data_IF_229833985857
#
_entry.id   IF_229833985857
#
_cell.length_a   1.000
_cell.length_b   1.000
_cell.length_c   1.000
_cell.angle_alpha   90.00
_cell.angle_beta   90.00
_cell.angle_gamma   90.00
#
_symmetry.space_group_name_H-M   'P 1'
#
loop_
_entity.id
_entity.type
_entity.pdbx_description
1 polymer ?
#
# COMPACT_ATOMS: atom_id res chain seq x y z
N UNK A 1 26.21 30.57 -56.04
CA UNK A 1 25.55 28.87 -55.50
C UNK A 1 26.36 28.42 -55.01
N UNK A 2 26.30 27.82 -53.80
CA UNK A 2 27.34 27.81 -52.64
C UNK A 2 27.49 25.79 -52.57
N UNK A 3 28.44 25.20 -53.37
CA UNK A 3 28.03 23.49 -53.17
C UNK A 3 29.07 23.49 -51.97
N UNK A 4 28.37 22.84 -51.39
CA UNK A 4 29.60 22.13 -49.94
C UNK A 4 30.08 20.91 -50.34
N UNK A 5 31.26 20.38 -50.51
CA UNK A 5 31.81 19.45 -50.92
C UNK A 5 32.23 18.56 -49.95
N UNK A 6 32.11 17.39 -49.14
CA UNK A 6 32.28 16.47 -47.89
C UNK A 6 33.41 15.78 -48.42
N UNK A 7 34.62 16.19 -47.93
CA UNK A 7 35.69 15.23 -47.53
C UNK A 7 35.41 13.37 -47.46
N UNK A 8 36.18 12.33 -47.66
CA UNK A 8 35.51 10.72 -47.40
C UNK A 8 35.68 10.74 -45.93
N UNK A 9 36.36 11.28 -45.20
CA UNK A 9 36.77 11.67 -43.47
C UNK A 9 35.04 12.60 -42.89
N UNK A 10 34.70 13.55 -44.09
CA UNK A 10 33.23 14.20 -43.29
C UNK A 10 32.23 13.30 -43.84
N UNK A 11 32.58 12.39 -44.33
CA UNK A 11 31.20 11.30 -44.38
C UNK A 11 31.15 10.21 -43.46
N UNK A 12 31.84 10.22 -43.11
CA UNK A 12 32.11 9.10 -42.19
C UNK A 12 31.73 9.82 -40.55
N UNK A 13 32.15 10.98 -40.43
CA UNK A 13 31.67 11.80 -39.46
C UNK A 13 30.34 11.84 -39.48
N UNK A 14 29.90 12.26 -40.03
CA UNK A 14 28.20 12.48 -40.36
C UNK A 14 27.37 11.29 -40.29
N UNK A 15 28.22 9.70 -41.15
CA UNK A 15 27.26 8.71 -40.69
C UNK A 15 27.38 8.45 -39.29
N UNK A 16 28.59 8.55 -38.57
CA UNK A 16 28.51 8.48 -36.99
C UNK A 16 27.56 9.21 -36.37
N UNK A 17 27.09 10.04 -36.52
CA UNK A 17 26.67 11.04 -35.69
C UNK A 17 24.84 10.84 -36.08
N UNK A 18 24.72 10.44 -37.48
CA UNK A 18 23.29 10.12 -37.78
C UNK A 18 22.73 8.66 -37.11
N UNK A 19 24.05 7.73 -37.17
CA UNK A 19 23.96 6.48 -35.96
C UNK A 19 23.70 6.68 -34.59
N UNK A 20 24.67 7.59 -34.08
CA UNK A 20 24.17 7.90 -32.81
C UNK A 20 22.77 8.06 -32.77
N UNK A 21 22.69 9.44 -33.31
CA UNK A 21 21.36 10.15 -33.29
C UNK A 21 20.21 8.89 -33.39
N UNK A 22 20.53 7.66 -34.09
CA UNK A 22 19.07 6.97 -34.27
C UNK A 22 19.62 5.90 -33.16
N UNK A 23 20.60 5.55 -32.87
CA UNK A 23 21.13 4.83 -31.52
C UNK A 23 20.10 5.61 -30.43
N UNK A 24 20.22 6.78 -30.18
CA UNK A 24 19.78 7.62 -29.35
C UNK A 24 18.13 7.34 -29.30
N UNK A 25 17.61 7.44 -30.57
CA UNK A 25 16.25 7.72 -31.11
C UNK A 25 15.84 5.98 -30.75
N UNK A 26 16.59 5.24 -31.01
CA UNK A 26 16.26 3.20 -30.60
C UNK A 26 16.08 3.41 -29.06
N UNK A 27 16.97 3.83 -28.35
CA UNK A 27 17.15 3.68 -27.18
C UNK A 27 15.81 4.31 -26.16
N UNK A 28 15.66 5.42 -26.53
CA UNK A 28 14.20 6.37 -26.54
C UNK A 28 12.81 5.69 -26.89
N UNK A 29 13.10 4.79 -28.00
CA UNK A 29 11.87 3.98 -28.41
C UNK A 29 11.76 2.72 -27.66
N UNK A 30 12.98 2.26 -26.64
CA UNK A 30 12.59 1.24 -25.66
C UNK A 30 11.96 2.06 -25.13
N UNK A 31 11.21 2.49 -24.33
CA UNK A 31 10.32 2.44 -22.97
C UNK A 31 10.92 1.23 -21.85
N UNK A 32 11.94 1.82 -21.66
CA UNK A 32 12.64 0.36 -20.13
C UNK A 32 11.14 1.15 -19.51
N UNK A 33 10.70 -0.33 -19.61
CA UNK A 33 9.34 0.19 -18.77
C UNK A 33 8.67 1.69 -18.11
N UNK A 34 7.83 2.82 -18.60
CA UNK A 34 7.53 3.78 -18.33
C UNK A 34 6.94 3.34 -16.66
N UNK A 35 8.16 3.84 -15.51
CA UNK A 35 7.95 3.64 -14.52
C UNK A 35 7.42 5.17 -14.29
N UNK A 36 6.00 4.83 -14.38
CA UNK A 36 4.82 5.71 -14.84
C UNK A 36 4.05 5.34 -13.54
N UNK A 37 3.89 6.38 -12.32
CA UNK A 37 3.12 6.27 -10.87
C UNK A 37 3.67 7.07 -10.06
N UNK A 38 2.99 7.48 -9.52
CA UNK A 38 3.73 8.36 -8.11
C UNK A 38 4.89 7.35 -7.30
N UNK A 39 5.80 8.27 -7.02
CA UNK A 39 7.03 7.46 -6.41
C UNK A 39 6.94 7.95 -4.83
N UNK A 40 7.00 6.74 -3.74
CA UNK A 40 6.73 7.13 -2.40
C UNK A 40 7.97 6.61 -1.71
N UNK A 41 7.94 7.75 -0.73
CA UNK A 41 9.08 6.95 0.48
C UNK A 41 8.50 5.96 1.38
N UNK A 42 9.20 4.54 1.18
CA UNK A 42 8.86 3.50 1.90
C UNK A 42 8.78 3.54 3.53
N UNK A 43 9.78 4.44 3.95
CA UNK A 43 9.54 5.05 5.23
C UNK A 43 8.73 5.98 6.14
N UNK A 44 7.92 6.42 4.72
CA UNK A 44 6.44 7.33 4.85
C UNK A 44 5.38 6.33 4.89
N UNK A 45 5.49 5.07 3.66
CA UNK A 45 4.58 4.23 3.76
C UNK A 45 4.51 3.52 5.43
N UNK A 46 5.35 2.66 5.62
CA UNK A 46 5.99 2.54 7.09
C UNK A 46 5.37 2.99 8.04
N UNK A 47 5.22 4.44 8.24
CA UNK A 47 5.12 5.32 9.36
C UNK A 47 3.28 5.35 9.29
N UNK A 48 2.61 5.37 7.94
CA UNK A 48 1.56 5.38 8.06
C UNK A 48 0.87 3.95 8.45
N UNK A 49 1.53 2.86 8.13
CA UNK A 49 1.09 1.42 7.96
C UNK A 49 1.36 1.36 9.60
N UNK A 50 2.11 1.72 10.37
CA UNK A 50 2.30 1.47 11.86
C UNK A 50 1.16 2.60 12.68
N UNK A 51 1.02 3.77 12.51
CA UNK A 51 -0.27 4.65 13.07
C UNK A 51 -1.39 3.98 12.58
N UNK A 52 -2.13 3.33 11.71
CA UNK A 52 -3.14 2.84 11.21
C UNK A 52 -3.34 1.52 12.37
N UNK A 53 -2.29 0.57 12.43
CA UNK A 53 -2.28 -0.35 12.98
C UNK A 53 -2.62 -0.34 14.96
N UNK A 54 -1.99 0.82 15.12
CA UNK A 54 -1.42 1.45 16.50
C UNK A 54 -3.48 1.69 16.77
N UNK A 55 -3.76 2.11 15.68
CA UNK A 55 -5.29 2.84 15.99
C UNK A 55 -6.42 1.90 15.90
N UNK A 56 -6.09 0.84 15.13
CA UNK A 56 -7.00 -0.09 14.72
C UNK A 56 -7.15 -1.41 16.17
N UNK A 57 -5.39 -1.17 16.27
CA UNK A 57 -5.08 -1.84 17.91
C UNK A 57 -6.36 -1.61 19.16
N UNK A 58 -6.09 -0.14 19.00
CA UNK A 58 -7.00 0.42 20.02
C UNK A 58 -8.62 0.25 20.20
N UNK A 59 -8.53 -0.09 18.47
CA UNK A 59 -10.39 -0.11 18.38
C UNK A 59 -10.89 -1.10 19.07
N UNK A 60 -9.75 -2.16 18.29
CA UNK A 60 -10.13 -4.11 19.18
C UNK A 60 -10.12 -4.08 20.35
N UNK A 61 -9.30 -2.93 21.07
CA UNK A 61 -9.38 -3.02 22.50
C UNK A 61 -10.54 -2.62 23.35
N UNK A 62 -10.75 -1.50 22.42
CA UNK A 62 -12.31 -0.95 23.12
C UNK A 62 -13.28 -1.30 22.64
N UNK A 63 -13.47 -2.29 21.93
CA UNK A 63 -14.50 -3.47 21.39
C UNK A 63 -14.36 -4.64 22.15
N UNK A 64 -13.27 -5.37 22.58
CA UNK A 64 -13.14 -6.11 23.73
C UNK A 64 -13.37 -5.75 25.79
N UNK A 65 -13.19 -4.45 25.54
CA UNK A 65 -13.18 -4.28 27.19
C UNK A 65 -15.03 -4.04 27.10
N UNK A 66 -15.82 -3.65 26.06
CA UNK A 66 -16.78 -3.10 25.75
C UNK A 66 -18.25 -4.46 26.22
N UNK A 67 -17.17 -5.74 25.94
CA UNK A 67 -18.06 -7.21 25.73
C UNK A 67 -19.22 -6.77 24.29
N UNK A 68 -19.11 -5.82 23.59
CA UNK A 68 -19.75 -5.91 22.47
C UNK A 68 -19.26 -6.32 20.99
N UNK A 69 -19.29 -7.43 21.08
CA UNK A 69 -18.27 -8.44 20.20
C UNK A 69 -18.73 -8.38 18.70
N UNK A 70 -20.35 -8.40 18.31
CA UNK A 70 -21.56 -8.21 17.69
C UNK A 70 -21.33 -9.20 16.82
N UNK A 71 -20.40 -10.40 17.55
CA UNK A 71 -20.04 -11.40 16.23
C UNK A 71 -21.02 -12.51 15.27
N UNK A 72 -21.13 -12.31 14.35
CA UNK A 72 -21.53 -12.73 12.64
C UNK A 72 -20.68 -13.80 12.37
N UNK A 73 -21.16 -14.51 11.32
CA UNK A 73 -20.35 -15.65 10.80
C UNK A 73 -20.10 -15.32 9.46
N UNK A 74 -19.00 -15.21 8.95
CA UNK A 74 -19.01 -15.44 7.66
C UNK A 74 -19.36 -16.29 7.19
N UNK A 75 -19.92 -15.38 5.56
CA UNK A 75 -20.62 -16.82 4.48
C UNK A 75 -19.21 -17.93 3.87
N UNK A 76 -19.16 -18.46 4.74
CA UNK A 76 -18.61 -19.68 4.15
C UNK A 76 -18.81 -21.18 3.90
N UNK A 77 -19.05 -22.06 2.98
CA UNK A 77 -19.92 -23.38 3.02
C UNK A 77 -19.81 -23.83 3.93
N UNK A 78 -20.45 -25.00 3.90
CA UNK A 78 -21.07 -26.08 4.52
C UNK A 78 -20.32 -26.32 5.60
N UNK A 79 -18.80 -26.14 6.20
CA UNK A 79 -18.06 -27.07 6.81
C UNK A 79 -17.33 -26.20 7.82
N UNK A 80 -17.32 -24.53 7.80
CA UNK A 80 -16.48 -24.05 8.52
C UNK A 80 -16.97 -22.63 8.64
N UNK A 81 -17.73 -22.23 10.16
CA UNK A 81 -18.17 -21.00 10.11
C UNK A 81 -17.07 -20.08 11.01
N UNK A 82 -16.38 -19.37 9.72
CA UNK A 82 -15.42 -18.60 10.31
C UNK A 82 -15.96 -17.30 11.72
N UNK A 83 -15.81 -16.89 12.55
CA UNK A 83 -16.52 -15.73 12.91
C UNK A 83 -15.82 -14.46 12.48
N UNK A 84 -16.61 -13.34 12.54
CA UNK A 84 -16.50 -11.94 12.06
C UNK A 84 -17.34 -11.18 13.31
N UNK A 85 -16.26 -10.56 13.67
CA UNK A 85 -16.33 -9.19 14.60
C UNK A 85 -16.36 -7.79 14.13
N UNK A 86 -17.53 -6.67 14.79
CA UNK A 86 -17.36 -5.56 14.49
C UNK A 86 -15.67 -5.15 14.82
N UNK A 87 -15.10 -5.72 15.56
CA UNK A 87 -13.58 -5.48 15.63
C UNK A 87 -12.94 -6.00 14.22
N UNK A 88 -13.18 -6.57 13.70
CA UNK A 88 -12.35 -7.05 12.45
C UNK A 88 -12.92 -6.27 11.49
N UNK A 89 -14.30 -5.69 11.52
CA UNK A 89 -14.61 -4.69 10.50
C UNK A 89 -14.28 -3.62 10.89
N UNK A 90 -14.04 -3.03 11.84
CA UNK A 90 -13.81 -1.99 12.15
C UNK A 90 -12.10 -1.67 12.34
N UNK A 91 -11.24 -2.52 12.27
CA UNK A 91 -10.05 -2.22 12.05
C UNK A 91 -9.78 -2.86 10.64
N UNK A 92 -10.45 -2.98 9.77
CA UNK A 92 -10.03 -3.34 8.39
C UNK A 92 -10.63 -1.60 7.96
N UNK A 93 -11.80 -1.17 8.29
CA UNK A 93 -12.23 0.08 7.88
C UNK A 93 -11.36 1.18 8.00
N UNK A 94 -10.37 0.85 9.59
CA UNK A 94 -8.90 1.67 9.85
C UNK A 94 -8.06 1.82 8.76
N UNK A 95 -7.85 0.32 8.54
CA UNK A 95 -6.36 0.32 7.84
C UNK A 95 -6.64 0.52 6.14
N UNK A 96 -7.60 -0.02 5.92
CA UNK A 96 -8.24 0.45 4.40
C UNK A 96 -8.27 1.53 3.80
N UNK A 97 -9.23 2.42 4.67
CA UNK A 97 -9.47 3.71 4.32
C UNK A 97 -8.35 4.62 4.59
N UNK A 98 -7.71 4.69 5.90
CA UNK A 98 -6.17 5.28 5.90
C UNK A 98 -5.12 5.16 4.58
N UNK A 99 -5.28 3.69 4.16
CA UNK A 99 -4.09 3.39 3.00
C UNK A 99 -4.71 3.79 2.05
N UNK A 100 -5.64 3.50 1.89
CA UNK A 100 -6.30 4.43 0.05
C UNK A 100 -6.75 5.59 0.17
N UNK A 101 -6.88 6.65 1.17
CA UNK A 101 -7.30 8.17 1.53
C UNK A 101 -5.61 8.53 1.34
N UNK A 102 -4.31 8.12 1.84
CA UNK A 102 -3.18 8.50 2.06
C UNK A 102 -2.44 8.15 0.66
N UNK A 103 -2.83 6.96 -0.04
CA UNK A 103 -2.46 6.42 -0.79
C UNK A 103 -3.25 5.93 -2.18
N UNK A 104 -3.55 7.10 -2.82
CA UNK A 104 -5.06 6.29 -3.86
C UNK A 104 -4.27 5.87 -4.60
N UNK A 105 -3.26 5.15 -5.36
CA UNK A 105 -3.04 4.12 -6.20
C UNK A 105 -2.51 3.59 -5.84
N UNK A 106 -2.11 2.85 -4.48
CA UNK A 106 -1.48 1.79 -3.80
C UNK A 106 -2.61 0.62 -4.21
N UNK A 107 -2.03 -0.14 -4.19
CA UNK A 107 -2.75 -1.59 -4.46
C UNK A 107 -3.09 -2.55 -3.05
N UNK A 108 -4.47 -2.16 -2.67
CA UNK A 108 -4.25 -2.77 -0.71
C UNK A 108 -5.64 -3.56 -1.35
N UNK A 109 -5.08 -5.53 -0.67
CA UNK A 109 -5.78 -6.31 -0.47
C UNK A 109 -6.10 -6.89 0.97
N UNK A 110 -7.26 -6.99 1.26
CA UNK A 110 -7.97 -7.42 2.32
C UNK A 110 -8.44 -8.26 2.74
N UNK A 111 -8.51 -9.37 3.89
CA UNK A 111 -9.09 -10.52 4.05
C UNK A 111 -10.66 -10.10 4.02
N UNK A 112 -11.17 -8.67 4.89
CA UNK A 112 -12.39 -8.69 5.41
C UNK A 112 -12.79 -7.13 4.21
N UNK A 113 -13.83 -7.19 3.52
CA UNK A 113 -14.48 -6.46 2.30
C UNK A 113 -15.87 -5.64 2.84
N UNK A 114 -16.30 -6.20 4.24
CA UNK A 114 -17.32 -5.49 4.48
C UNK A 114 -17.29 -4.09 5.25
N UNK A 115 -18.03 -3.40 6.02
CA UNK A 115 -17.92 -2.47 6.46
C UNK A 115 -18.53 -2.98 8.13
N UNK A 116 -18.34 -2.31 9.17
CA UNK A 116 -19.18 -2.56 10.21
C UNK A 116 -20.56 -1.81 10.08
N UNK A 117 -21.75 -2.47 10.83
CA UNK A 117 -22.77 -2.03 10.95
C UNK A 117 -23.11 -0.59 11.65
N UNK A 118 -22.68 -1.26 12.31
CA UNK A 118 -22.56 -0.09 13.27
C UNK A 118 -21.90 0.95 13.31
N UNK A 119 -21.58 2.25 12.73
CA UNK A 119 -20.70 3.06 12.97
C UNK A 119 -20.12 3.51 14.69
N UNK A 120 -19.12 3.32 14.43
CA UNK A 120 -18.03 2.97 15.61
C UNK A 120 -17.96 4.47 16.04
N UNK A 121 -18.66 5.00 16.41
CA UNK A 121 -19.27 6.06 16.76
C UNK A 121 -18.61 6.78 18.22
N UNK A 122 -18.28 5.84 18.97
CA UNK A 122 -17.95 6.22 20.35
C UNK A 122 -16.13 5.95 20.72
N UNK A 123 -15.72 5.19 19.32
CA UNK A 123 -14.01 5.42 19.57
C UNK A 123 -13.70 6.77 19.03
N UNK A 124 -13.09 7.39 19.83
CA UNK A 124 -12.29 8.35 20.01
C UNK A 124 -10.92 8.33 19.56
N UNK A 125 -10.26 8.33 18.64
CA UNK A 125 -9.04 7.98 18.10
C UNK A 125 -8.22 8.25 19.56
N UNK A 126 -7.22 6.89 19.80
CA UNK A 126 -6.46 6.61 20.85
C UNK A 126 -5.56 7.88 20.20
N UNK A 127 -5.06 8.66 20.92
CA UNK A 127 -3.61 9.76 20.05
C UNK A 127 -2.71 8.50 20.95
N UNK A 128 -2.06 7.28 20.23
CA UNK A 128 -1.10 6.44 20.40
C UNK A 128 0.15 7.03 19.61
N UNK A 129 1.17 7.38 20.37
CA UNK A 129 2.54 8.10 20.09
C UNK A 129 3.70 7.20 20.30
N UNK A 130 3.70 5.99 20.35
CA UNK A 130 4.75 5.14 20.05
C UNK A 130 6.08 6.06 19.10
N UNK A 131 7.39 6.06 19.95
CA UNK A 131 8.36 7.10 19.09
C UNK A 131 9.24 6.02 18.53
N UNK A 132 8.23 5.60 17.65
CA UNK A 132 9.22 4.47 16.68
C UNK A 132 9.78 5.45 15.69
N UNK A 133 9.54 6.17 15.38
CA UNK A 133 10.52 7.32 14.33
C UNK A 133 11.66 6.94 14.63
N UNK A 134 12.21 7.49 16.20
CA UNK A 134 13.75 6.84 16.61
C UNK A 134 14.16 5.42 15.86
N UNK A 135 13.50 4.49 15.52
CA UNK A 135 13.93 3.30 15.39
C UNK A 135 13.80 2.93 13.78
N UNK A 136 13.39 3.72 12.98
CA UNK A 136 13.09 3.57 11.55
C UNK A 136 14.80 3.92 11.16
N UNK A 137 15.26 3.01 10.19
CA UNK A 137 16.69 3.29 9.15
C UNK A 137 16.85 5.26 9.18
N UNK A 138 17.55 5.04 8.95
CA UNK A 138 17.88 6.64 8.66
C UNK A 138 17.85 6.75 7.28
N UNK A 139 18.24 5.72 6.42
CA UNK A 139 18.13 5.58 5.07
C UNK A 139 16.78 5.40 4.63
N UNK A 140 16.12 5.96 3.23
CA UNK A 140 15.20 6.44 2.69
C UNK A 140 15.05 5.38 1.54
N UNK A 141 14.16 4.40 1.19
CA UNK A 141 13.72 3.98 -0.15
C UNK A 141 12.90 4.57 -0.76
N UNK A 142 12.98 4.68 -2.20
CA UNK A 142 11.57 5.65 -3.51
C UNK A 142 11.65 4.35 -3.87
N UNK A 143 9.86 4.05 -3.88
CA UNK A 143 9.50 3.18 -4.89
C UNK A 143 8.41 3.70 -5.93
N UNK A 144 7.88 3.19 -7.20
CA UNK A 144 6.48 3.76 -7.16
C UNK A 144 5.65 2.83 -6.97
N UNK A 145 4.42 3.70 -5.94
CA UNK A 145 3.16 3.22 -5.92
C UNK A 145 2.30 2.29 -6.27
N UNK A 146 2.56 2.17 -7.23
CA UNK A 146 1.68 1.33 -8.41
C UNK A 146 2.67 -0.07 -8.39
N UNK A 147 3.70 -0.20 -8.03
CA UNK A 147 4.53 -1.40 -7.55
C UNK A 147 4.34 -2.46 -6.28
N UNK A 148 4.10 -1.44 -5.78
CA UNK A 148 3.83 -1.98 -4.21
C UNK A 148 2.31 -3.01 -4.14
N UNK A 149 2.21 -4.07 -3.06
CA UNK A 149 0.90 -4.38 -2.97
C UNK A 149 1.23 -4.15 -1.38
N UNK A 150 -0.37 -4.00 -0.86
CA UNK A 150 0.35 -4.31 1.08
C UNK A 150 -1.40 -5.27 1.35
N UNK A 151 -1.18 -5.96 2.18
CA UNK A 151 -1.60 -7.44 2.47
C UNK A 151 -2.43 -6.76 3.89
N UNK A 152 -3.84 -6.90 4.41
CA UNK A 152 -4.05 -6.53 5.26
C UNK A 152 -5.18 -7.58 5.89
N UNK A 153 -4.37 -8.07 6.79
CA UNK A 153 -5.57 -9.05 7.84
C UNK A 153 -5.71 -7.75 9.13
N UNK A 154 -7.03 -7.68 9.24
CA UNK A 154 -7.40 -6.45 10.00
C UNK A 154 -7.44 -7.25 11.66
N UNK A 155 -7.42 -8.75 11.52
CA UNK A 155 -7.18 -9.06 12.96
C UNK A 155 -7.03 -10.81 12.39
N UNK A 156 -5.88 -11.42 13.06
CA UNK A 156 -5.35 -13.06 13.03
C UNK A 156 -6.01 -13.48 14.32
N UNK A 157 -6.63 -14.05 14.26
CA UNK A 157 -6.85 -14.97 15.43
C UNK A 157 -8.48 -15.20 16.10
N UNK A 158 -9.36 -14.24 14.96
CA UNK A 158 -10.76 -13.92 15.27
C UNK A 158 -11.50 -15.20 16.05
N UNK A 159 -11.25 -16.13 16.11
CA UNK A 159 -11.26 -17.82 16.98
C UNK A 159 -11.20 -17.65 18.45
N UNK A 160 -9.73 -17.02 18.43
CA UNK A 160 -8.71 -17.06 20.05
C UNK A 160 -9.68 -15.47 20.76
N UNK A 161 -10.11 -14.75 19.62
CA UNK A 161 -10.22 -13.49 20.18
C UNK A 161 -11.86 -13.28 20.53
N UNK A 162 -12.91 -14.24 20.01
CA UNK A 162 -14.00 -14.77 20.28
C UNK A 162 -14.21 -15.57 21.16
N UNK A 163 -13.32 -16.19 22.06
CA UNK A 163 -13.36 -17.03 22.99
C UNK A 163 -13.48 -18.54 22.99
N UNK A 164 -14.23 -18.49 21.60
CA UNK A 164 -15.12 -19.98 21.03
C UNK A 164 -13.98 -21.06 20.59
N UNK A 165 -12.81 -21.03 21.08
CA UNK A 165 -11.14 -22.24 21.29
C UNK A 165 -11.67 -22.86 22.57
N UNK A 166 -12.79 -22.79 23.65
CA UNK A 166 -12.88 -24.21 24.68
C UNK A 166 -13.79 -24.99 24.01
#
# INVERSE_FOLDING_TARGET
>A
MMTIRLSTHGWCVLIISILVIFLYYLSSFNPIGHLKGEVTSVRRLLTHCIHLSEEAGGLIKFISLKHSLNSRTKHGGMLKREPLTDADLGSHQIIVSGLTSAFPELLVRSEEHELPTHRLFDYKESVYHSDFQSSLPNDDLFVPITDLVIWVDPLDGTQEYTGLLN
#
